data_IF_298011995692
#
_entry.id   IF_298011995692
#
_cell.length_a   1.000
_cell.length_b   1.000
_cell.length_c   1.000
_cell.angle_alpha   90.00
_cell.angle_beta   90.00
_cell.angle_gamma   90.00
#
_symmetry.space_group_name_H-M   'P 1'
#
loop_
_entity.id
_entity.type
_entity.pdbx_description
1 polymer ?
#
# COMPACT_ATOMS: atom_id res chain seq x y z
N UNK A 1 -12.90 -18.44 17.66
CA UNK A 1 -11.46 -17.63 17.52
C UNK A 1 -10.71 -16.90 18.37
N UNK A 2 -9.45 -17.48 19.02
CA UNK A 2 -9.12 -16.60 19.90
C UNK A 2 -8.52 -15.45 19.19
N UNK A 3 -9.02 -14.11 19.82
CA UNK A 3 -8.97 -12.91 19.52
C UNK A 3 -7.37 -12.58 19.58
N UNK A 4 -6.28 -12.48 18.33
CA UNK A 4 -5.00 -12.38 18.55
C UNK A 4 -4.90 -11.51 19.31
N UNK A 5 -3.57 -10.90 19.89
CA UNK A 5 -3.18 -10.02 20.86
C UNK A 5 -3.38 -8.96 19.88
N UNK A 6 -3.86 -7.48 20.23
CA UNK A 6 -4.01 -6.41 20.08
C UNK A 6 -2.74 -5.84 18.98
N UNK A 7 -1.64 -5.97 19.50
CA UNK A 7 -0.51 -5.32 19.05
C UNK A 7 -0.30 -6.61 17.94
N UNK A 8 -0.11 -8.19 17.99
CA UNK A 8 0.20 -8.29 16.99
C UNK A 8 -0.80 -8.41 15.98
N UNK A 9 -1.75 -7.37 16.30
CA UNK A 9 -2.92 -7.54 14.72
C UNK A 9 -2.81 -6.36 13.94
N UNK A 10 -2.21 -5.28 14.97
CA UNK A 10 -1.74 -3.81 14.53
C UNK A 10 -0.57 -4.10 13.62
N UNK A 11 0.45 -4.82 14.05
CA UNK A 11 1.49 -4.90 13.07
C UNK A 11 1.93 -5.91 12.92
N UNK A 12 1.87 -6.86 13.08
CA UNK A 12 2.00 -8.35 12.22
C UNK A 12 0.97 -8.28 11.35
N UNK A 13 -0.06 -7.97 11.19
CA UNK A 13 -0.88 -8.13 9.53
C UNK A 13 -0.59 -7.01 8.68
N UNK A 14 -0.28 -6.19 8.73
CA UNK A 14 0.21 -5.24 7.49
C UNK A 14 1.72 -5.85 7.60
N UNK A 15 2.86 -5.97 8.47
CA UNK A 15 3.55 -6.82 7.75
C UNK A 15 3.63 -7.57 7.26
N UNK A 16 3.04 -8.80 7.66
CA UNK A 16 2.58 -10.04 6.93
C UNK A 16 2.54 -9.72 5.23
N UNK A 17 1.42 -8.92 4.70
CA UNK A 17 0.82 -8.17 4.09
C UNK A 17 2.06 -7.42 3.44
N UNK A 18 2.80 -6.87 3.77
CA UNK A 18 3.66 -6.11 2.95
C UNK A 18 4.89 -7.27 2.27
N UNK A 19 4.90 -7.90 3.27
CA UNK A 19 6.29 -9.22 2.70
C UNK A 19 5.69 -9.68 1.50
N UNK A 20 4.36 -10.45 1.98
CA UNK A 20 3.69 -10.99 0.49
C UNK A 20 3.62 -9.90 -0.70
N UNK A 21 3.02 -9.10 -0.34
CA UNK A 21 3.37 -8.19 -1.66
C UNK A 21 4.68 -8.36 -2.64
N UNK A 22 6.09 -7.42 -1.41
CA UNK A 22 7.28 -8.18 -1.67
C UNK A 22 7.66 -8.96 -2.79
N UNK A 23 7.44 -10.36 -2.09
CA UNK A 23 7.45 -11.53 -2.59
C UNK A 23 6.66 -11.41 -3.89
N UNK A 24 5.27 -11.25 -3.88
CA UNK A 24 4.62 -11.31 -5.41
C UNK A 24 4.98 -10.71 -6.40
N UNK A 25 5.57 -9.58 -6.19
CA UNK A 25 5.75 -8.82 -7.18
C UNK A 25 6.91 -9.15 -7.78
N UNK A 26 8.21 -9.29 -6.55
CA UNK A 26 9.86 -10.23 -7.03
C UNK A 26 9.07 -11.11 -7.93
N UNK A 27 8.40 -12.50 -7.50
CA UNK A 27 8.27 -13.29 -8.67
C UNK A 27 7.63 -12.99 -10.06
N UNK A 28 7.29 -11.71 -10.20
CA UNK A 28 6.40 -11.36 -11.46
C UNK A 28 7.87 -10.60 -12.48
N UNK A 29 8.48 -9.98 -11.36
CA UNK A 29 9.95 -9.18 -11.96
C UNK A 29 10.42 -10.64 -12.60
N UNK A 30 11.24 -11.23 -11.80
CA UNK A 30 12.16 -12.31 -12.07
C UNK A 30 11.02 -13.07 -13.67
N UNK A 31 9.51 -13.28 -13.57
CA UNK A 31 8.91 -14.09 -14.50
C UNK A 31 9.49 -13.01 -16.05
N UNK A 32 9.38 -11.73 -15.79
CA UNK A 32 9.85 -11.22 -17.17
C UNK A 32 11.03 -10.58 -17.66
N UNK A 33 12.13 -11.53 -16.62
CA UNK A 33 13.71 -11.79 -17.15
C UNK A 33 13.97 -10.53 -16.69
N UNK A 34 13.78 -9.65 -15.12
CA UNK A 34 14.22 -8.42 -14.43
C UNK A 34 14.88 -8.79 -13.07
N UNK A 35 15.86 -7.76 -12.45
CA UNK A 35 16.02 -8.08 -11.14
C UNK A 35 15.30 -6.90 -10.19
N UNK A 36 14.63 -7.87 -9.48
CA UNK A 36 13.73 -7.37 -8.67
C UNK A 36 14.82 -6.46 -7.45
N UNK A 37 15.84 -6.69 -7.22
CA UNK A 37 16.90 -5.76 -6.83
C UNK A 37 17.21 -4.31 -7.30
N UNK A 38 17.03 -4.68 -8.26
CA UNK A 38 17.44 -3.45 -9.51
C UNK A 38 16.19 -2.75 -9.29
N UNK A 39 14.99 -2.92 -9.40
CA UNK A 39 13.90 -3.04 -9.45
C UNK A 39 13.65 -1.87 -8.03
N UNK A 40 13.68 -2.72 -6.87
CA UNK A 40 13.39 -2.23 -5.62
C UNK A 40 14.25 -0.91 -4.98
N UNK A 41 15.74 -1.08 -6.01
CA UNK A 41 16.62 -0.23 -5.89
C UNK A 41 16.09 1.72 -5.96
N UNK A 42 15.64 1.45 -7.98
CA UNK A 42 15.34 2.55 -8.74
C UNK A 42 13.82 2.71 -8.00
N UNK A 43 13.03 2.28 -6.97
CA UNK A 43 11.74 2.41 -6.62
C UNK A 43 12.02 3.35 -5.36
N UNK A 44 13.24 2.96 -4.37
CA UNK A 44 13.67 3.58 -3.66
C UNK A 44 14.30 4.92 -3.93
N UNK A 45 15.29 5.02 -5.00
CA UNK A 45 15.75 6.02 -5.03
C UNK A 45 14.78 7.31 -5.85
N UNK A 46 13.77 6.33 -6.78
CA UNK A 46 12.84 7.86 -6.68
C UNK A 46 11.80 7.99 -5.87
N UNK A 47 11.63 7.20 -5.14
CA UNK A 47 10.78 7.91 -4.20
C UNK A 47 11.62 8.96 -2.96
N UNK A 48 12.63 8.20 -2.29
CA UNK A 48 13.06 9.46 -1.39
C UNK A 48 14.59 9.87 -1.86
N UNK A 49 14.91 9.32 -2.73
CA UNK A 49 16.52 10.53 -3.37
C UNK A 49 16.26 12.21 -3.78
N UNK A 50 15.06 12.32 -3.87
CA UNK A 50 15.05 13.88 -4.04
C UNK A 50 13.74 14.46 -3.35
N UNK A 51 14.17 15.90 -2.90
CA UNK A 51 12.77 16.28 -1.82
C UNK A 51 11.24 16.50 -3.29
N UNK A 52 11.22 16.14 -4.59
CA UNK A 52 10.42 16.11 -5.13
C UNK A 52 9.37 14.48 -5.38
N UNK A 53 10.47 13.56 -5.37
CA UNK A 53 10.38 12.67 -4.53
C UNK A 53 9.69 11.88 -3.17
N UNK A 54 10.12 12.70 -2.26
CA UNK A 54 9.21 12.79 -0.75
C UNK A 54 7.90 13.78 -1.02
N UNK A 55 7.92 14.68 -1.44
CA UNK A 55 6.90 15.18 -2.21
C UNK A 55 6.01 14.18 -2.77
N UNK A 56 5.69 13.46 -3.73
CA UNK A 56 5.14 12.75 -4.65
C UNK A 56 4.75 11.29 -3.44
N UNK A 57 6.12 11.00 -2.83
CA UNK A 57 5.53 9.75 -1.58
C UNK A 57 4.63 9.89 -0.62
N UNK A 58 4.84 11.84 -0.02
CA UNK A 58 4.15 11.73 0.96
C UNK A 58 2.31 12.00 0.68
N UNK A 59 2.64 12.96 -0.42
CA UNK A 59 1.00 13.35 -1.69
C UNK A 59 0.44 11.49 -1.36
N UNK A 60 0.66 10.55 -2.11
CA UNK A 60 -0.14 9.49 -2.42
C UNK A 60 0.23 8.98 -1.59
N UNK A 61 0.72 8.47 -0.28
CA UNK A 61 0.88 7.75 1.07
C UNK A 61 -0.33 8.51 2.28
N UNK A 62 -0.66 9.86 1.92
CA UNK A 62 -1.64 10.79 2.13
C UNK A 62 -3.22 9.83 1.73
N UNK A 63 -2.69 10.01 0.79
CA UNK A 63 -4.40 9.65 -0.30
C UNK A 63 -4.54 8.62 0.53
N UNK A 64 -3.75 7.42 -0.11
CA UNK A 64 -4.55 6.60 0.20
C UNK A 64 -4.44 5.47 1.72
N UNK A 65 -4.08 6.22 2.80
CA UNK A 65 -4.27 6.32 4.09
C UNK A 65 -5.83 6.87 4.13
N UNK A 66 -6.85 7.74 3.41
CA UNK A 66 -7.21 8.36 4.02
C UNK A 66 -8.68 7.67 2.88
N UNK A 67 -8.39 6.92 2.02
CA UNK A 67 -9.09 5.90 0.75
C UNK A 67 -9.66 4.75 1.73
N UNK A 68 -7.89 4.17 2.03
CA UNK A 68 -8.74 2.92 3.70
C UNK A 68 -8.96 3.57 4.32
N UNK A 69 -8.79 4.41 5.12
CA UNK A 69 -9.78 4.82 6.26
C UNK A 69 -11.40 5.38 6.15
N UNK A 70 -11.80 5.83 4.51
CA UNK A 70 -12.99 5.59 3.79
C UNK A 70 -13.85 4.28 4.32
N UNK A 71 -12.94 3.12 3.59
CA UNK A 71 -13.34 2.04 3.91
C UNK A 71 -13.84 1.30 5.67
N UNK A 72 -12.54 1.51 5.94
CA UNK A 72 -12.79 1.15 7.43
C UNK A 72 -13.92 1.91 8.07
N UNK A 73 -14.25 2.75 7.84
CA UNK A 73 -15.34 3.96 8.87
C UNK A 73 -17.09 2.97 7.86
N UNK A 74 -17.14 2.95 7.04
CA UNK A 74 -17.75 2.33 6.22
C UNK A 74 -18.03 0.79 6.89
N UNK A 75 -17.36 0.24 6.80
CA UNK A 75 -17.00 -1.62 7.63
C UNK A 75 -17.30 -1.16 9.37
N UNK A 76 -17.10 -0.36 9.65
CA UNK A 76 -17.67 -0.29 11.38
C UNK A 76 -19.25 -0.29 11.23
N UNK A 77 -19.50 0.75 10.26
CA UNK A 77 -20.97 0.45 10.32
C UNK A 77 -22.14 -0.80 10.07
N UNK A 78 -21.00 -1.62 9.33
CA UNK A 78 -21.77 -2.31 8.47
C UNK A 78 -22.17 -2.48 7.00
N UNK A 79 -21.82 -1.42 6.68
CA UNK A 79 -22.00 -0.95 5.18
C UNK A 79 -20.77 -2.05 4.00
N UNK A 80 -21.16 -2.27 3.45
CA UNK A 80 -20.40 -2.56 2.32
C UNK A 80 -19.67 -1.80 1.64
N UNK A 81 -18.74 -1.63 1.19
CA UNK A 81 -17.62 -0.33 0.70
C UNK A 81 -16.58 -1.21 0.14
N UNK A 82 -16.73 -1.01 -1.54
CA UNK A 82 -15.58 -1.35 -2.27
C UNK A 82 -15.61 -0.17 -3.55
N UNK A 83 -14.34 -0.60 -4.22
CA UNK A 83 -13.71 0.14 -4.80
C UNK A 83 -12.92 1.80 -5.04
N UNK A 84 -13.03 2.49 -3.39
CA UNK A 84 -12.52 4.01 -2.70
C UNK A 84 -11.40 3.97 -3.28
N UNK A 85 -10.85 3.25 -3.42
CA UNK A 85 -9.23 3.41 -5.01
C UNK A 85 -9.70 4.14 -6.06
N UNK A 86 -10.40 3.52 -7.15
CA UNK A 86 -10.74 3.84 -7.94
C UNK A 86 -12.08 5.24 -7.83
N UNK A 87 -12.67 5.24 -6.78
CA UNK A 87 -13.30 6.77 -6.83
C UNK A 87 -12.32 7.42 -6.35
N UNK A 88 -11.51 7.46 -5.96
CA UNK A 88 -10.44 8.18 -5.75
C UNK A 88 -9.39 8.88 -6.40
N UNK A 89 -9.08 7.79 -7.45
CA UNK A 89 -8.53 7.94 -8.76
C UNK A 89 -9.55 8.66 -9.59
N UNK A 90 -10.51 8.70 -10.05
CA UNK A 90 -11.68 9.79 -10.77
C UNK A 90 -11.90 11.17 -10.43
N UNK A 91 -11.61 11.16 -8.88
CA UNK A 91 -11.84 12.08 -8.18
C UNK A 91 -11.15 13.39 -8.51
N UNK A 92 -10.07 13.38 -8.97
CA UNK A 92 -9.03 13.83 -9.13
C UNK A 92 -7.54 13.68 -7.95
N UNK A 93 -7.60 12.65 -8.08
CA UNK A 93 -6.24 11.78 -7.76
C UNK A 93 -5.32 11.80 -9.33
N UNK A 94 -4.27 12.48 -9.39
CA UNK A 94 -3.74 12.28 -10.84
C UNK A 94 -3.22 11.04 -11.37
#
# INVERSE_FOLDING_TARGET
MDKMPKWADVILTPLISLILAMGISALVILAIGESPWMALKTMVEGALGSSYGWGFTLYYATNFIFTGLAVAVAYHASLFNIGGEGQAAMGGLP
#
